data_IF_464487046776
#
_entry.id   IF_464487046776
#
_cell.length_a   1.000
_cell.length_b   1.000
_cell.length_c   1.000
_cell.angle_alpha   90.00
_cell.angle_beta   90.00
_cell.angle_gamma   90.00
#
_symmetry.space_group_name_H-M   'P 1'
#
loop_
_entity.id
_entity.type
_entity.pdbx_description
1 polymer ?
#
# COMPACT_ATOMS: atom_id res chain seq x y z
N UNK A 1 -15.50 4.29 7.73
CA UNK A 1 -14.45 5.16 7.05
C UNK A 1 -15.35 5.73 5.39
N UNK A 2 -15.14 6.66 5.06
CA UNK A 2 -15.55 7.51 3.49
C UNK A 2 -15.13 6.82 2.60
N UNK A 3 -15.98 6.68 1.46
CA UNK A 3 -15.79 6.09 0.07
C UNK A 3 -14.92 6.98 -0.25
N UNK A 4 -14.70 7.90 -0.73
CA UNK A 4 -13.07 8.69 -0.64
C UNK A 4 -11.63 8.25 -0.25
N UNK A 5 -11.73 7.85 1.23
CA UNK A 5 -10.41 6.80 1.42
C UNK A 5 -10.31 5.67 0.56
N UNK A 6 -11.58 4.80 0.19
CA UNK A 6 -11.22 3.38 -0.61
C UNK A 6 -10.78 3.97 -1.72
N UNK A 7 -11.42 4.93 -2.54
CA UNK A 7 -10.92 5.74 -3.49
C UNK A 7 -9.82 5.67 -3.94
N UNK A 8 -9.02 6.37 -2.76
CA UNK A 8 -7.30 6.61 -2.66
C UNK A 8 -6.51 5.34 -2.71
N UNK A 9 -7.23 4.60 -1.81
CA UNK A 9 -6.15 3.32 -1.94
C UNK A 9 -6.30 2.43 -2.83
N UNK A 10 -7.19 2.56 -4.32
CA UNK A 10 -7.55 2.00 -5.28
C UNK A 10 -6.44 2.50 -6.22
N UNK A 11 -6.50 4.16 -5.90
CA UNK A 11 -5.63 5.31 -6.63
C UNK A 11 -4.14 4.19 -6.37
N UNK A 12 -3.99 4.40 -5.38
CA UNK A 12 -2.43 3.58 -4.34
C UNK A 12 -2.30 2.28 -5.08
N UNK A 13 -2.86 1.51 -5.04
CA UNK A 13 -2.70 0.17 -5.66
C UNK A 13 -2.77 -0.12 -7.50
N UNK A 14 -3.34 1.00 -8.11
CA UNK A 14 -2.68 1.22 -9.03
C UNK A 14 -1.54 1.91 -9.37
N UNK A 15 -1.53 1.97 -8.70
CA UNK A 15 0.04 3.40 -8.81
C UNK A 15 1.40 2.46 -8.97
N UNK A 16 1.87 2.99 -10.31
CA UNK A 16 3.92 2.15 -10.46
C UNK A 16 3.62 0.82 -10.37
N UNK A 17 4.56 -0.08 -10.10
CA UNK A 17 4.64 -1.23 -9.97
C UNK A 17 4.63 -2.22 -9.12
N UNK A 18 4.55 -1.76 -7.93
CA UNK A 18 5.51 -2.51 -6.34
C UNK A 18 4.38 -0.91 -5.78
N UNK A 19 4.30 -1.76 -4.02
CA UNK A 19 3.43 -0.55 -3.22
C UNK A 19 4.00 -1.21 -1.90
N UNK A 20 4.92 -0.09 -1.26
CA UNK A 20 5.32 0.04 -0.37
C UNK A 20 4.88 0.48 1.03
N UNK A 21 4.35 -0.38 1.77
CA UNK A 21 3.36 0.79 3.28
C UNK A 21 4.92 0.29 4.47
N UNK A 22 5.03 1.12 5.12
CA UNK A 22 6.22 1.33 6.28
C UNK A 22 5.04 1.69 7.30
N UNK A 23 4.84 0.57 8.40
CA UNK A 23 4.09 0.86 10.09
C UNK A 23 4.41 0.42 10.68
N UNK A 24 4.24 1.00 11.82
CA UNK A 24 5.49 0.43 13.29
C UNK A 24 6.76 0.20 12.75
N UNK A 25 7.47 0.85 12.03
CA UNK A 25 8.65 0.33 11.54
C UNK A 25 8.91 -1.13 10.59
N UNK A 26 7.62 -1.93 10.18
CA UNK A 26 7.74 -2.65 9.36
C UNK A 26 7.59 -2.06 8.28
N UNK A 27 8.23 -2.65 7.04
CA UNK A 27 8.16 -2.76 5.56
C UNK A 27 7.37 -3.68 5.14
N UNK A 28 6.20 -3.29 4.87
CA UNK A 28 5.43 -4.57 3.92
C UNK A 28 5.83 -4.04 2.07
N UNK A 29 6.30 -5.03 1.85
CA UNK A 29 6.79 -4.47 0.05
C UNK A 29 5.78 -5.63 -0.45
N UNK A 30 5.21 -5.42 -1.61
CA UNK A 30 4.61 -6.20 -2.25
C UNK A 30 3.26 -5.57 -3.55
N UNK A 31 1.97 -6.26 -3.70
CA UNK A 31 1.24 -5.96 -4.46
C UNK A 31 -0.32 -5.44 -4.03
N UNK A 32 -0.91 -4.62 -3.66
CA UNK A 32 -2.23 -4.56 -3.28
C UNK A 32 -3.16 -6.07 -3.94
N UNK A 33 -3.61 -6.99 -3.23
CA UNK A 33 -4.84 -7.57 -3.76
C UNK A 33 -5.92 -7.50 -3.67
N UNK A 34 -6.13 -6.68 -2.99
CA UNK A 34 -7.56 -6.83 -2.29
C UNK A 34 -7.82 -5.63 -1.30
N UNK A 35 -8.90 -4.78 -1.51
CA UNK A 35 -9.02 -3.46 -0.61
C UNK A 35 -10.65 -4.23 -0.18
N UNK A 36 -10.91 -4.10 1.47
CA UNK A 36 -12.29 -3.81 1.86
C UNK A 36 -12.72 -3.23 2.31
N UNK A 37 -13.48 -3.06 3.28
CA UNK A 37 -14.83 -1.91 3.82
C UNK A 37 -13.82 -1.65 5.23
N UNK A 38 -12.88 -2.77 5.73
CA UNK A 38 -11.73 -2.40 6.51
C UNK A 38 -10.49 -2.64 6.93
N UNK A 39 -10.05 -2.88 5.80
CA UNK A 39 -8.54 -3.24 5.67
C UNK A 39 -8.17 -3.52 3.73
N UNK A 40 -6.74 -3.66 4.30
CA UNK A 40 -6.08 -3.76 2.90
C UNK A 40 -5.04 -4.85 2.97
N UNK A 41 -5.04 -5.85 1.98
CA UNK A 41 -4.50 -6.60 1.68
C UNK A 41 -3.21 -6.72 0.65
N UNK A 42 -2.09 -6.78 0.95
CA UNK A 42 -0.69 -6.75 0.34
C UNK A 42 -0.28 -8.27 0.73
N UNK A 43 -0.29 -8.77 -0.50
CA UNK A 43 1.12 -9.71 -0.66
C UNK A 43 2.12 -9.50 -1.16
N UNK A 44 3.18 -9.52 -0.03
CA UNK A 44 4.56 -9.28 0.37
C UNK A 44 5.32 -10.51 -0.48
N UNK A 45 6.07 -10.75 -1.44
CA UNK A 45 6.87 -11.53 -2.08
C UNK A 45 8.25 -11.67 -3.06
N UNK A 46 8.84 -10.14 -2.90
CA UNK A 46 9.99 -9.71 -3.92
C UNK A 46 10.89 -10.72 -3.79
N UNK A 47 11.52 -10.99 -2.38
CA UNK A 47 12.59 -12.05 -1.77
C UNK A 47 12.67 -13.08 -1.11
N UNK A 48 11.01 -13.38 -1.08
CA UNK A 48 10.48 -14.75 -0.45
C UNK A 48 10.12 -16.14 -1.14
N UNK A 49 10.50 -17.50 -0.95
CA UNK A 49 9.68 -18.52 -2.00
C UNK A 49 8.41 -18.55 -1.76
N UNK A 50 7.57 -18.18 -0.51
CA UNK A 50 6.57 -18.08 -0.49
C UNK A 50 6.38 -16.50 -0.13
N UNK A 51 5.01 -15.51 -0.86
CA UNK A 51 4.42 -14.63 -0.52
C UNK A 51 3.49 -14.75 0.55
N UNK A 52 3.40 -13.62 1.46
CA UNK A 52 3.03 -13.74 2.43
C UNK A 52 1.94 -12.47 3.00
N UNK A 53 0.86 -13.00 2.55
CA UNK A 53 -0.37 -12.21 3.01
C UNK A 53 -0.64 -11.62 4.23
N UNK A 54 -0.80 -10.30 4.05
CA UNK A 54 -0.97 -9.31 5.51
C UNK A 54 -1.94 -8.13 5.07
N UNK A 55 -2.96 -8.66 6.08
CA UNK A 55 -3.74 -7.84 6.14
C UNK A 55 -3.59 -6.35 6.91
N UNK A 56 -3.97 -4.90 6.50
CA UNK A 56 -3.39 -4.12 7.53
C UNK A 56 -4.76 -3.26 7.59
N UNK A 57 -5.53 -3.16 8.84
CA UNK A 57 -6.52 -2.37 9.22
C UNK A 57 -6.45 -1.08 8.61
N UNK A 58 -7.20 -0.29 8.40
CA UNK A 58 -7.36 1.43 7.73
C UNK A 58 -6.94 2.36 8.99
N UNK A 59 -7.56 2.11 10.24
CA UNK A 59 -6.68 2.50 10.96
C UNK A 59 -5.24 2.70 11.86
N UNK A 60 -4.44 1.25 11.01
CA UNK A 60 -3.04 1.56 11.16
C UNK A 60 -2.73 2.59 9.94
N UNK A 61 -3.52 2.49 8.69
CA UNK A 61 -2.86 2.99 7.53
C UNK A 61 -2.74 4.66 7.72
N UNK A 62 -3.28 5.35 8.57
CA UNK A 62 -3.63 6.40 8.65
C UNK A 62 -2.34 6.99 9.30
N UNK A 63 -1.78 5.86 10.15
CA UNK A 63 0.00 6.57 10.66
C UNK A 63 0.71 5.72 9.78
N UNK A 64 0.81 5.17 8.24
CA UNK A 64 1.64 4.68 8.03
C UNK A 64 2.06 5.52 6.53
N UNK A 65 3.49 5.39 6.12
CA UNK A 65 3.95 5.64 4.97
C UNK A 65 3.67 4.49 3.59
N UNK A 66 3.10 5.33 2.43
CA UNK A 66 2.74 5.04 1.58
C UNK A 66 3.16 5.27 0.61
N UNK A 67 4.26 4.48 -0.15
CA UNK A 67 4.80 4.60 -1.28
C UNK A 67 4.93 3.72 -2.52
N UNK A 68 4.94 3.61 -3.96
CA UNK A 68 4.90 3.16 -4.87
C UNK A 68 5.83 3.41 -5.64
N UNK A 69 6.39 2.49 -6.50
CA UNK A 69 7.53 2.21 -6.93
C UNK A 69 7.47 2.58 -8.86
N UNK A 70 7.69 3.94 -9.23
CA UNK A 70 7.72 4.93 -10.34
C UNK A 70 8.75 3.92 -11.42
N UNK A 71 8.58 3.02 -12.86
CA UNK A 71 8.99 2.41 -13.08
C UNK A 71 9.68 3.77 -14.41
N UNK A 72 9.20 5.28 -14.59
CA UNK A 72 9.52 5.68 -15.10
C UNK A 72 10.88 6.38 -14.81
N UNK A 73 10.98 6.68 -13.54
CA UNK A 73 11.57 7.48 -12.48
C UNK A 73 12.91 6.66 -11.56
N UNK A 74 12.73 5.40 -12.15
CA UNK A 74 13.47 4.10 -11.19
C UNK A 74 13.54 4.55 -9.97
N UNK A 75 12.55 5.13 -9.23
CA UNK A 75 12.33 5.26 -7.70
C UNK A 75 10.69 5.34 -6.87
N UNK A 76 11.09 5.32 -5.75
CA UNK A 76 9.80 4.84 -5.07
C UNK A 76 9.46 6.39 -4.44
N UNK A 77 8.60 6.84 -5.22
CA UNK A 77 7.50 7.93 -5.09
C UNK A 77 6.84 7.85 -3.25
N UNK A 78 6.11 8.59 -2.81
CA UNK A 78 5.35 8.77 -1.90
C UNK A 78 4.01 9.09 -2.34
N UNK A 79 3.00 8.43 -1.37
CA UNK A 79 1.83 8.53 -1.80
C UNK A 79 0.99 9.29 -1.03
N UNK A 80 0.44 9.99 -0.90
CA UNK A 80 -0.44 10.93 0.41
C UNK A 80 -2.03 10.26 0.12
N UNK A 81 -2.81 9.72 1.09
CA UNK A 81 -4.06 9.47 1.07
C UNK A 81 -5.00 10.90 1.26
N UNK A 82 -4.44 12.33 1.99
CA UNK A 82 -5.24 13.27 1.63
C UNK A 82 -4.38 14.37 0.43
N UNK A 83 -5.63 15.10 -0.26
CA UNK A 83 -4.60 16.08 -0.88
C UNK A 83 -4.79 16.82 -0.27
N UNK A 84 -2.85 17.65 0.00
CA UNK A 84 -3.22 19.18 0.67
C UNK A 84 -3.93 20.41 -0.07
#
# INVERSE_FOLDING_TARGET
>A
MSEALIDRLVIFAESGNQQKIVLKGQTHQGWIMEITDEALLISTGYSEKVGKDNWIVFNDLEHAELSYWDNHQDQWVLFHLKEN
#
